data_IF_076420217307
#
_entry.id   IF_076420217307
#
_cell.length_a   1.000
_cell.length_b   1.000
_cell.length_c   1.000
_cell.angle_alpha   90.00
_cell.angle_beta   90.00
_cell.angle_gamma   90.00
#
_symmetry.space_group_name_H-M   'P 1'
#
loop_
_entity.id
_entity.type
_entity.pdbx_description
1 polymer ?
#
# COMPACT_ATOMS: atom_id res chain seq x y z
N UNK A 1 3.73 -1.17 27.72
CA UNK A 1 2.73 -0.77 26.89
C UNK A 1 2.32 -0.20 26.31
N UNK A 2 3.08 0.83 25.72
CA UNK A 2 3.20 1.78 24.89
C UNK A 2 3.17 1.97 23.34
N UNK A 3 4.41 0.62 22.76
CA UNK A 3 5.08 0.51 21.73
C UNK A 3 3.94 -0.41 21.05
N UNK A 4 2.96 -1.04 21.08
CA UNK A 4 2.18 -1.47 20.53
C UNK A 4 1.20 -0.57 19.74
N UNK A 5 0.62 -0.14 20.20
CA UNK A 5 -1.04 1.27 20.26
C UNK A 5 -0.06 2.24 19.14
N UNK A 6 1.42 2.38 18.92
CA UNK A 6 2.00 3.16 17.89
C UNK A 6 1.56 2.76 16.42
N UNK A 7 2.58 1.33 16.73
CA UNK A 7 2.17 0.65 15.86
C UNK A 7 0.82 0.34 14.73
N UNK A 8 -0.14 -0.33 15.73
CA UNK A 8 -1.39 -0.15 15.25
C UNK A 8 -2.02 0.95 14.52
N UNK A 9 -1.26 2.15 14.87
CA UNK A 9 -2.02 3.66 14.67
C UNK A 9 -1.12 4.34 13.27
N UNK A 10 -0.15 3.64 13.34
CA UNK A 10 0.46 3.58 12.02
C UNK A 10 0.12 2.89 10.77
N UNK A 11 -0.16 1.69 11.52
CA UNK A 11 -0.74 0.69 10.14
C UNK A 11 -2.25 1.06 9.90
N UNK A 12 -2.98 1.28 10.81
CA UNK A 12 -4.24 2.08 10.33
C UNK A 12 -4.30 3.14 8.86
N UNK A 13 -3.21 4.24 9.66
CA UNK A 13 -2.72 5.47 8.55
C UNK A 13 -2.11 4.90 7.45
N UNK A 14 -1.44 3.85 7.39
CA UNK A 14 -0.46 3.37 5.55
C UNK A 14 -2.08 3.12 5.25
N UNK A 15 -2.99 2.00 5.70
CA UNK A 15 -3.94 1.22 4.70
C UNK A 15 -5.04 2.82 4.35
N UNK A 16 -5.12 3.24 5.24
CA UNK A 16 -5.75 4.46 4.25
C UNK A 16 -5.71 5.29 3.69
N UNK A 17 -4.09 5.65 3.45
CA UNK A 17 -3.28 6.23 2.60
C UNK A 17 -3.23 6.07 1.37
N UNK A 18 -2.77 4.40 1.44
CA UNK A 18 -2.79 3.48 0.00
C UNK A 18 -3.58 3.27 -0.68
N UNK A 19 -5.32 3.35 0.44
CA UNK A 19 -7.12 2.88 -0.13
C UNK A 19 -6.65 4.27 -1.11
N UNK A 20 -6.76 5.40 -0.50
CA UNK A 20 -6.21 6.92 -1.57
C UNK A 20 -6.27 6.60 -2.92
N UNK A 21 -4.72 5.96 -2.86
CA UNK A 21 -3.75 6.09 -3.90
C UNK A 21 -4.34 4.97 -4.45
N UNK A 22 -5.05 4.32 -4.49
CA UNK A 22 -5.25 2.96 -5.07
C UNK A 22 -6.93 3.29 -5.89
N UNK A 23 -7.44 4.26 -5.07
CA UNK A 23 -8.75 4.54 -5.64
C UNK A 23 -9.03 5.81 -6.91
N UNK A 24 -7.69 6.55 -6.38
CA UNK A 24 -7.47 7.91 -7.24
C UNK A 24 -6.97 7.28 -8.73
N UNK A 25 -5.95 6.31 -8.91
CA UNK A 25 -5.42 5.45 -9.59
C UNK A 25 -6.13 4.88 -10.40
N UNK A 26 -6.93 3.93 -9.73
CA UNK A 26 -8.22 3.18 -10.16
C UNK A 26 -9.17 3.76 -11.05
N UNK A 27 -9.50 4.64 -10.44
CA UNK A 27 -10.76 5.67 -11.04
C UNK A 27 -12.09 5.29 -10.11
N UNK A 28 -11.72 4.71 -9.07
CA UNK A 28 -12.72 4.34 -8.47
C UNK A 28 -12.98 5.08 -6.73
N UNK A 29 -14.42 5.23 -6.41
CA UNK A 29 -14.98 5.65 -4.88
C UNK A 29 -14.48 4.77 -3.83
N UNK A 30 -14.53 3.39 -3.92
CA UNK A 30 -14.03 2.70 -3.34
C UNK A 30 -12.91 1.35 -3.59
N UNK A 31 -12.18 0.99 -2.30
CA UNK A 31 -11.56 0.15 -2.51
C UNK A 31 -11.31 -0.54 -1.13
N UNK A 32 -12.07 -1.95 -1.42
CA UNK A 32 -11.85 -2.59 -0.04
C UNK A 32 -10.18 -3.40 0.17
N UNK A 33 -9.98 -3.26 1.43
CA UNK A 33 -8.67 -3.63 1.87
C UNK A 33 -8.10 -4.65 1.72
N UNK A 34 -8.92 -5.71 0.59
CA UNK A 34 -8.35 -7.61 0.53
C UNK A 34 -9.46 -7.53 -0.84
N UNK A 35 -10.01 -6.68 -1.55
CA UNK A 35 -9.86 -6.67 -3.16
C UNK A 35 -8.50 -6.46 -4.22
N UNK A 36 -8.43 -7.87 -4.80
CA UNK A 36 -7.46 -7.82 -5.92
C UNK A 36 -7.12 -6.61 -6.69
N UNK A 37 -6.18 -6.41 -6.70
CA UNK A 37 -5.66 -5.11 -7.87
C UNK A 37 -6.14 -5.88 -9.38
N UNK A 38 -6.04 -7.08 -9.72
CA UNK A 38 -6.05 -7.35 -11.13
C UNK A 38 -7.66 -7.48 -11.18
N UNK A 39 -8.47 -8.08 -10.32
CA UNK A 39 -9.92 -7.46 -10.17
C UNK A 39 -10.54 -6.64 -10.18
N UNK A 40 -9.73 -5.56 -9.86
CA UNK A 40 -10.38 -4.08 -9.62
C UNK A 40 -10.07 -3.54 -11.30
N UNK A 41 -9.49 -4.16 -12.02
CA UNK A 41 -8.63 -3.82 -13.30
C UNK A 41 -7.50 -2.84 -13.03
N UNK A 42 -6.71 -3.15 -12.25
CA UNK A 42 -5.09 -2.77 -12.19
C UNK A 42 -4.30 -3.53 -13.30
N UNK A 43 -3.52 -2.49 -14.10
CA UNK A 43 -2.50 -3.19 -15.09
C UNK A 43 -1.24 -2.69 -14.67
N UNK A 44 -0.20 -2.46 -15.09
CA UNK A 44 1.33 -2.31 -15.28
C UNK A 44 1.53 -0.57 -15.01
N UNK A 45 0.68 0.12 -15.70
CA UNK A 45 0.81 1.40 -15.55
C UNK A 45 -0.10 1.90 -14.17
N UNK A 46 -0.71 1.38 -14.08
CA UNK A 46 -1.26 1.75 -12.27
C UNK A 46 -0.73 1.04 -11.16
N UNK A 47 0.27 0.24 -11.66
CA UNK A 47 1.53 -0.57 -10.77
C UNK A 47 2.22 0.51 -10.35
N UNK A 48 2.92 1.31 -11.43
CA UNK A 48 3.97 1.88 -11.66
C UNK A 48 3.33 3.56 -11.23
N UNK A 49 2.20 4.14 -10.98
CA UNK A 49 1.83 5.00 -10.07
C UNK A 49 1.04 4.79 -9.20
N UNK A 50 0.42 3.50 -8.54
CA UNK A 50 0.44 3.47 -6.98
C UNK A 50 1.71 3.28 -6.22
N UNK A 51 2.96 3.31 -7.12
CA UNK A 51 4.37 2.66 -6.11
C UNK A 51 4.96 3.71 -6.46
N UNK A 52 5.03 5.12 -7.03
CA UNK A 52 5.83 6.15 -7.52
C UNK A 52 5.20 7.16 -6.03
N UNK A 53 3.67 6.75 -6.32
CA UNK A 53 3.24 8.04 -5.22
C UNK A 53 3.11 7.45 -3.71
N UNK A 54 3.43 6.38 -3.83
CA UNK A 54 3.63 5.69 -2.10
C UNK A 54 4.88 5.95 -1.73
N UNK A 55 5.73 6.01 -2.91
CA UNK A 55 7.41 6.06 -2.47
C UNK A 55 7.49 7.65 -2.14
N UNK A 56 6.48 8.30 -2.23
CA UNK A 56 6.37 10.03 -2.46
C UNK A 56 6.08 10.33 -1.45
N UNK A 57 5.08 9.77 -0.54
CA UNK A 57 4.38 9.44 0.52
C UNK A 57 5.09 8.89 1.82
N UNK A 58 5.82 8.03 1.50
CA UNK A 58 6.30 7.29 2.58
C UNK A 58 7.82 7.82 2.60
N UNK A 59 9.00 7.64 1.70
CA UNK A 59 9.83 7.89 0.92
C UNK A 59 10.57 6.56 1.17
N UNK A 60 10.20 5.34 1.21
CA UNK A 60 10.50 4.29 1.03
C UNK A 60 10.34 3.40 -0.12
N UNK A 61 11.18 2.99 -0.96
CA UNK A 61 11.64 2.75 -2.45
C UNK A 61 10.47 1.39 -2.60
N UNK A 62 9.96 1.45 -3.07
CA UNK A 62 9.03 0.22 -3.38
C UNK A 62 9.39 -0.69 -5.28
N UNK A 63 9.38 -2.37 -4.88
CA UNK A 63 9.49 -3.17 -6.11
C UNK A 63 8.02 -3.16 -7.08
N UNK A 64 8.36 -3.07 -8.22
CA UNK A 64 6.68 -3.42 -9.14
C UNK A 64 6.68 -5.33 -8.54
N UNK A 65 7.45 -5.83 -8.34
CA UNK A 65 7.00 -7.47 -7.66
C UNK A 65 6.61 -7.07 -6.20
N UNK A 66 6.72 -6.18 -5.42
CA UNK A 66 6.23 -6.02 -4.61
C UNK A 66 4.71 -6.33 -4.44
N UNK A 67 4.42 -5.03 -5.33
CA UNK A 67 2.88 -4.86 -5.44
C UNK A 67 2.11 -6.31 -6.35
N UNK A 68 2.92 -6.65 -7.12
CA UNK A 68 2.53 -8.32 -7.71
C UNK A 68 2.58 -9.34 -6.44
N UNK A 69 3.06 -9.27 -5.61
CA UNK A 69 3.19 -10.46 -4.42
C UNK A 69 2.26 -9.46 -3.54
N UNK A 70 1.88 -8.63 -3.47
CA UNK A 70 1.21 -7.81 -2.59
C UNK A 70 -0.14 -7.29 -3.41
N UNK A 71 -1.35 -7.72 -3.78
CA UNK A 71 -1.83 -7.18 -4.39
C UNK A 71 -3.06 -7.05 -3.68
N UNK A 72 -3.43 -6.62 -2.64
CA UNK A 72 -4.40 -6.29 -1.91
C UNK A 72 -3.99 -5.02 -1.04
N UNK A 73 -4.46 -3.95 -1.18
CA UNK A 73 -4.36 -2.92 0.08
C UNK A 73 -3.82 -2.73 0.91
N UNK A 74 -4.41 -3.90 2.08
CA UNK A 74 -3.73 -4.47 3.20
C UNK A 74 -2.46 -4.90 3.07
N UNK A 75 -2.35 -5.93 1.96
CA UNK A 75 -1.06 -6.50 1.70
C UNK A 75 0.36 -5.47 1.68
N UNK A 76 0.09 -4.32 0.87
CA UNK A 76 1.08 -3.48 0.50
C UNK A 76 0.75 -2.30 1.63
N UNK A 77 0.33 -2.28 2.53
CA UNK A 77 0.33 -1.60 3.52
C UNK A 77 1.16 -1.90 4.70
N UNK A 78 0.60 -3.44 5.05
CA UNK A 78 1.72 -4.20 5.55
C UNK A 78 3.00 -4.08 5.32
N UNK A 79 3.36 -4.62 4.48
CA UNK A 79 4.90 -4.17 4.03
C UNK A 79 5.24 -2.57 3.86
N UNK A 80 4.77 -1.92 2.98
CA UNK A 80 5.17 -0.89 3.96
C UNK A 80 5.56 -0.41 4.98
N UNK A 81 4.72 -1.00 6.27
CA UNK A 81 5.18 -0.93 7.81
C UNK A 81 5.92 -1.54 7.82
N UNK A 82 6.33 -2.69 7.32
CA UNK A 82 7.83 -3.16 7.59
C UNK A 82 8.72 -2.91 6.78
N UNK A 83 8.79 -2.21 5.92
CA UNK A 83 10.19 -1.16 5.31
C UNK A 83 10.37 -0.25 5.92
N UNK A 84 9.09 0.47 6.19
CA UNK A 84 9.47 1.87 7.39
C UNK A 84 10.12 1.51 8.72
N UNK A 85 9.75 0.27 9.53
CA UNK A 85 10.03 -0.75 10.47
C UNK A 85 12.13 -1.18 10.57
N UNK A 86 12.25 -1.05 9.24
CA UNK A 86 13.62 -1.32 8.87
C UNK A 86 13.97 -3.07 9.12
N UNK A 87 12.61 -3.65 8.54
CA UNK A 87 12.43 -5.31 8.99
C UNK A 87 12.30 -5.71 7.30
N UNK A 88 12.75 -4.51 6.56
CA UNK A 88 12.74 -5.11 4.81
C UNK A 88 13.81 -6.23 4.85
N UNK A 89 13.24 -7.24 4.34
CA UNK A 89 14.42 -8.68 3.48
C UNK A 89 15.10 -7.97 2.69
#
# INVERSE_FOLDING_TARGET
MVRGWLRSRRQRRLLDEVTAIWCEVLGREHVGPHEDFLELGGDSVAAIQIISRAEELTGAELSIQLLMENRTVAAMAGELERVLAGEAT
#
